data_IF_481286769840
#
_entry.id   IF_481286769840
#
_cell.length_a   1.000
_cell.length_b   1.000
_cell.length_c   1.000
_cell.angle_alpha   90.00
_cell.angle_beta   90.00
_cell.angle_gamma   90.00
#
_symmetry.space_group_name_H-M   'P 1'
#
loop_
_entity.id
_entity.type
_entity.pdbx_description
1 polymer ?
#
# COMPACT_ATOMS: atom_id res chain seq x y z
N UNK A 1 -26.62 -25.03 17.14
CA UNK A 1 -25.07 -25.44 18.04
C UNK A 1 -25.76 -24.91 19.41
N UNK A 2 -25.45 -25.49 20.24
CA UNK A 2 -25.59 -24.92 21.84
C UNK A 2 -23.97 -24.85 22.89
N UNK A 3 -23.85 -24.06 23.49
CA UNK A 3 -22.85 -23.58 24.42
C UNK A 3 -23.36 -24.69 25.74
N UNK A 4 -21.46 -25.38 25.78
CA UNK A 4 -21.85 -26.16 26.69
C UNK A 4 -22.11 -25.39 28.27
N UNK A 5 -22.43 -26.34 29.18
CA UNK A 5 -23.02 -25.74 30.47
C UNK A 5 -21.45 -24.90 31.06
N UNK A 6 -20.58 -25.18 31.09
CA UNK A 6 -19.44 -24.74 31.36
C UNK A 6 -19.15 -23.21 30.76
N UNK A 7 -19.04 -23.01 29.38
CA UNK A 7 -18.80 -22.32 28.13
C UNK A 7 -20.24 -21.08 29.04
N UNK A 8 -21.70 -21.56 29.06
CA UNK A 8 -22.41 -20.81 29.57
C UNK A 8 -22.08 -20.13 30.67
N UNK A 9 -21.66 -20.94 31.80
CA UNK A 9 -21.64 -20.19 33.22
C UNK A 9 -20.61 -19.55 32.63
N UNK A 10 -19.27 -19.61 31.85
CA UNK A 10 -18.06 -18.92 32.45
C UNK A 10 -18.61 -17.35 31.50
N UNK A 11 -19.35 -17.15 30.48
CA UNK A 11 -19.82 -16.05 30.03
C UNK A 11 -20.60 -15.35 31.10
N UNK A 12 -20.62 -15.81 31.79
CA UNK A 12 -22.14 -15.31 32.99
C UNK A 12 -20.97 -14.60 33.91
N UNK A 13 -20.24 -15.40 34.49
CA UNK A 13 -19.30 -15.33 35.52
C UNK A 13 -17.96 -14.57 34.91
N UNK A 14 -17.44 -14.69 34.07
CA UNK A 14 -16.14 -14.07 33.63
C UNK A 14 -16.30 -14.13 31.91
N UNK A 15 -16.53 -13.18 31.46
CA UNK A 15 -16.82 -13.09 29.67
C UNK A 15 -15.22 -12.91 29.31
N UNK A 16 -14.41 -12.32 30.25
CA UNK A 16 -12.98 -13.08 29.67
C UNK A 16 -11.91 -14.00 29.66
N UNK A 17 -12.43 -14.67 30.77
CA UNK A 17 -12.12 -16.69 30.50
C UNK A 17 -13.13 -17.11 29.73
N UNK A 18 -14.29 -16.68 29.21
CA UNK A 18 -14.94 -17.09 27.87
C UNK A 18 -14.38 -16.83 26.89
N UNK A 19 -13.88 -15.36 26.62
CA UNK A 19 -13.20 -15.25 25.15
C UNK A 19 -11.75 -15.91 24.91
N UNK A 20 -10.93 -16.27 25.97
CA UNK A 20 -9.72 -16.87 26.37
C UNK A 20 -10.11 -18.09 25.48
N UNK A 21 -10.66 -18.71 26.28
CA UNK A 21 -11.34 -20.37 26.18
C UNK A 21 -12.14 -20.70 24.71
N UNK A 22 -12.79 -19.70 24.39
CA UNK A 22 -13.87 -20.00 23.27
C UNK A 22 -13.98 -18.90 21.97
N UNK A 23 -13.18 -18.00 22.54
CA UNK A 23 -13.06 -16.67 21.64
C UNK A 23 -14.27 -15.76 21.02
N UNK A 24 -14.54 -14.99 20.56
CA UNK A 24 -15.67 -14.02 20.10
C UNK A 24 -16.42 -14.64 19.10
N UNK A 25 -16.41 -15.80 18.19
CA UNK A 25 -17.08 -16.30 17.42
C UNK A 25 -17.34 -17.85 17.07
N UNK A 26 -18.19 -18.81 17.09
CA UNK A 26 -17.85 -20.18 16.66
C UNK A 26 -18.33 -20.43 15.11
N UNK A 27 -17.34 -21.31 15.13
CA UNK A 27 -17.51 -21.89 14.05
C UNK A 27 -19.23 -22.60 13.50
N UNK A 28 -19.83 -21.58 13.01
CA UNK A 28 -21.41 -22.54 12.46
C UNK A 28 -21.32 -23.40 10.33
N UNK A 29 -20.62 -23.09 10.19
CA UNK A 29 -20.27 -23.72 8.82
C UNK A 29 -18.82 -23.79 8.53
N UNK A 30 -18.44 -24.58 7.39
CA UNK A 30 -17.43 -24.66 6.64
C UNK A 30 -17.85 -24.75 5.48
N UNK A 31 -17.70 -23.61 4.09
CA UNK A 31 -18.09 -23.98 3.03
C UNK A 31 -16.98 -24.79 2.35
N UNK A 32 -16.99 -25.60 1.50
CA UNK A 32 -16.51 -26.40 0.11
C UNK A 32 -16.80 -26.17 -1.21
N UNK A 33 -15.45 -25.95 -1.89
CA UNK A 33 -16.04 -25.70 -3.38
C UNK A 33 -15.04 -26.96 -3.93
N UNK A 34 -15.48 -26.99 -5.18
CA UNK A 34 -14.70 -27.62 -6.48
C UNK A 34 -14.45 -26.24 -7.26
N UNK A 35 -13.07 -26.18 -7.80
CA UNK A 35 -12.49 -25.43 -8.47
C UNK A 35 -11.57 -25.82 -9.60
N UNK A 36 -12.04 -24.68 -10.91
CA UNK A 36 -11.25 -25.32 -12.03
C UNK A 36 -10.43 -24.10 -12.65
N UNK A 37 -9.33 -23.92 -12.80
CA UNK A 37 -8.75 -22.37 -13.20
C UNK A 37 -8.35 -23.06 -14.42
N UNK A 38 -8.70 -22.09 -15.34
CA UNK A 38 -7.93 -23.13 -16.77
C UNK A 38 -7.57 -21.18 -17.30
N UNK A 39 -5.80 -20.82 -17.44
CA UNK A 39 -5.46 -19.91 -18.02
C UNK A 39 -5.09 -20.60 -19.53
N UNK A 40 -5.45 -19.26 -20.47
CA UNK A 40 -5.36 -19.48 -22.43
C UNK A 40 -4.45 -17.94 -22.62
N UNK A 41 -3.49 -18.69 -22.75
CA UNK A 41 -2.48 -17.49 -23.45
C UNK A 41 -2.13 -17.46 -24.91
N UNK A 42 -2.67 -16.61 -25.59
CA UNK A 42 -2.29 -15.97 -27.02
C UNK A 42 -1.39 -15.19 -27.12
N UNK A 43 -0.34 -16.08 -27.37
CA UNK A 43 1.08 -15.04 -28.12
C UNK A 43 0.65 -14.61 -29.19
N UNK A 44 0.78 -13.26 -29.72
CA UNK A 44 1.26 -13.13 -31.06
C UNK A 44 2.27 -12.60 -31.34
N UNK A 45 2.39 -13.60 -32.61
CA UNK A 45 4.28 -13.10 -33.33
C UNK A 45 4.11 -11.97 -33.73
N UNK A 46 2.91 -10.74 -34.22
CA UNK A 46 3.04 -9.27 -35.26
C UNK A 46 2.23 -8.48 -34.29
N UNK A 47 2.28 -7.64 -34.79
CA UNK A 47 1.18 -6.31 -34.26
C UNK A 47 -0.41 -6.33 -35.05
N UNK A 48 -0.39 -7.34 -36.29
CA UNK A 48 -1.39 -6.85 -36.80
C UNK A 48 -2.44 -8.29 -35.85
N UNK A 49 -1.53 -9.10 -35.94
CA UNK A 49 -2.04 -10.63 -34.85
C UNK A 49 -2.70 -9.93 -33.75
N UNK A 50 -1.76 -9.03 -33.10
CA UNK A 50 -2.57 -8.58 -31.91
C UNK A 50 -3.85 -7.73 -31.64
N UNK A 51 -3.77 -7.14 -33.34
CA UNK A 51 -4.86 -6.37 -33.23
C UNK A 51 -6.13 -7.21 -34.00
N UNK A 52 -6.01 -8.31 -34.58
CA UNK A 52 -6.82 -8.87 -34.69
C UNK A 52 -7.23 -9.80 -33.27
N UNK A 53 -6.32 -10.62 -32.52
CA UNK A 53 -6.66 -10.71 -30.97
C UNK A 53 -8.00 -10.06 -30.23
N UNK A 54 -7.43 -8.83 -30.30
CA UNK A 54 -8.37 -7.50 -29.68
C UNK A 54 -9.71 -7.24 -30.15
N UNK A 55 -9.78 -7.10 -31.17
CA UNK A 55 -10.85 -6.60 -32.38
C UNK A 55 -11.97 -8.12 -32.10
N UNK A 56 -11.52 -9.40 -31.91
CA UNK A 56 -11.87 -10.48 -32.31
C UNK A 56 -12.51 -10.75 -30.70
N UNK A 57 -12.27 -10.43 -29.98
CA UNK A 57 -12.23 -11.02 -28.36
C UNK A 57 -13.13 -9.80 -27.98
N UNK A 58 -12.64 -8.27 -28.09
CA UNK A 58 -14.17 -7.08 -28.16
C UNK A 58 -13.14 -6.73 -26.84
N UNK A 59 -12.01 -6.75 -26.98
CA UNK A 59 -11.09 -6.37 -25.43
C UNK A 59 -10.64 -4.62 -25.71
N UNK A 60 -11.10 -3.95 -25.28
CA UNK A 60 -10.93 -2.64 -25.44
C UNK A 60 -10.55 -1.80 -24.61
N UNK A 61 -8.72 -2.47 -24.55
CA UNK A 61 -7.81 -1.68 -23.75
C UNK A 61 -7.99 -2.08 -22.20
N UNK A 62 -8.38 -2.81 -21.51
CA UNK A 62 -7.91 -3.48 -20.51
C UNK A 62 -8.68 -5.05 -19.79
N UNK A 63 -8.53 -5.20 -18.75
CA UNK A 63 -8.79 -6.41 -18.45
C UNK A 63 -10.50 -6.50 -17.76
N UNK A 64 -10.84 -7.50 -19.03
CA UNK A 64 -12.30 -7.36 -19.40
C UNK A 64 -12.97 -8.88 -19.14
N UNK A 65 -14.14 -9.01 -18.00
CA UNK A 65 -14.39 -10.34 -17.98
C UNK A 65 -15.07 -10.90 -18.57
N UNK A 66 -14.77 -11.75 -19.87
CA UNK A 66 -15.84 -11.88 -20.77
C UNK A 66 -16.57 -13.38 -20.00
N UNK A 67 -17.65 -13.60 -20.26
CA UNK A 67 -18.37 -14.81 -20.31
C UNK A 67 -18.13 -15.70 -21.21
N UNK A 68 -17.56 -16.87 -20.71
CA UNK A 68 -16.99 -17.88 -22.11
C UNK A 68 -18.64 -18.82 -22.47
N UNK A 69 -19.19 -17.72 -23.66
CA UNK A 69 -20.57 -18.17 -24.27
C UNK A 69 -19.86 -19.50 -26.15
N UNK A 70 -20.88 -19.56 -26.33
CA UNK A 70 -20.31 -20.32 -27.83
C UNK A 70 -19.50 -19.56 -28.59
N UNK A 71 -20.12 -17.87 -28.47
CA UNK A 71 -19.75 -17.15 -29.57
C UNK A 71 -18.09 -16.92 -29.04
N UNK A 72 -17.82 -16.64 -28.00
CA UNK A 72 -16.37 -16.51 -26.98
C UNK A 72 -15.53 -18.15 -27.42
N UNK A 73 -16.05 -19.06 -27.67
CA UNK A 73 -15.95 -20.50 -27.62
C UNK A 73 -15.15 -20.31 -29.20
N UNK A 74 -15.92 -19.92 -29.84
CA UNK A 74 -15.61 -20.02 -31.78
C UNK A 74 -15.18 -19.08 -32.16
N UNK A 75 -14.55 -18.01 -31.44
CA UNK A 75 -13.65 -16.69 -31.81
C UNK A 75 -12.54 -17.37 -30.95
N UNK A 76 -11.76 -17.79 -30.20
CA UNK A 76 -10.68 -18.68 -29.31
C UNK A 76 -10.44 -19.58 -30.37
N UNK A 77 -11.59 -20.50 -30.85
CA UNK A 77 -10.85 -21.39 -31.68
C UNK A 77 -10.39 -20.92 -33.20
N UNK A 78 -10.88 -20.18 -33.70
CA UNK A 78 -10.58 -19.40 -34.76
C UNK A 78 -9.39 -18.67 -34.69
N UNK A 79 -8.64 -18.19 -33.41
CA UNK A 79 -7.61 -17.26 -33.22
C UNK A 79 -6.74 -18.79 -33.28
N UNK A 80 -6.60 -19.57 -32.32
CA UNK A 80 -5.67 -20.58 -32.28
C UNK A 80 -5.51 -21.47 -33.34
N UNK A 81 -6.38 -21.45 -34.69
CA UNK A 81 -5.79 -22.31 -36.18
C UNK A 81 -5.04 -21.09 -36.80
N UNK A 82 -4.46 -19.68 -36.40
CA UNK A 82 -3.84 -19.03 -36.90
C UNK A 82 -2.52 -19.47 -36.94
N UNK A 83 -1.21 -19.15 -37.46
CA UNK A 83 -0.38 -19.38 -37.91
C UNK A 83 0.55 -18.68 -37.11
N UNK A 84 0.23 -17.13 -36.95
CA UNK A 84 0.96 -16.00 -36.07
C UNK A 84 0.66 -15.91 -34.78
N UNK A 85 0.09 -16.84 -34.39
CA UNK A 85 -0.66 -16.95 -33.00
C UNK A 85 -0.06 -18.23 -32.55
N UNK A 86 0.28 -17.94 -30.74
CA UNK A 86 0.92 -19.30 -30.52
C UNK A 86 0.16 -19.14 -29.10
N UNK A 87 -0.08 -20.55 -28.62
CA UNK A 87 -1.41 -20.83 -27.70
C UNK A 87 -1.20 -21.54 -26.72
N UNK A 88 -0.82 -21.15 -25.42
CA UNK A 88 -0.39 -22.03 -24.88
C UNK A 88 -1.75 -22.01 -23.36
N UNK A 89 -2.31 -23.22 -23.08
CA UNK A 89 -3.18 -23.14 -22.01
C UNK A 89 -2.77 -24.36 -20.67
N UNK A 90 -2.93 -23.89 -19.61
CA UNK A 90 -2.46 -24.12 -18.14
C UNK A 90 -3.44 -24.55 -17.73
N UNK A 91 -3.28 -25.29 -16.59
CA UNK A 91 -4.99 -25.52 -15.77
C UNK A 91 -4.00 -25.77 -14.47
N UNK A 92 -5.42 -25.43 -13.54
CA UNK A 92 -5.06 -25.80 -12.03
C UNK A 92 -6.24 -26.67 -11.88
N UNK A 93 -6.68 -27.42 -10.90
CA UNK A 93 -7.90 -28.03 -10.14
C UNK A 93 -7.61 -28.33 -8.90
N UNK A 94 -8.74 -28.18 -8.05
CA UNK A 94 -9.15 -28.66 -6.70
C UNK A 94 -10.23 -29.02 -6.73
N UNK A 95 -10.33 -29.93 -5.51
CA UNK A 95 -11.84 -30.02 -5.04
C UNK A 95 -12.58 -30.69 -5.32
N UNK A 96 -12.32 -31.58 -6.60
CA UNK A 96 -13.35 -32.63 -6.79
C UNK A 96 -12.26 -33.98 -7.44
N UNK A 97 -13.25 -35.14 -7.48
CA UNK A 97 -13.03 -35.87 -8.29
C UNK A 97 -13.51 -36.23 -9.89
N UNK A 98 -12.79 -36.49 -10.79
CA UNK A 98 -12.98 -37.00 -12.34
C UNK A 98 -13.24 -38.79 -12.42
N UNK A 99 -13.56 -39.20 -12.97
CA UNK A 99 -13.59 -40.31 -13.77
C UNK A 99 -12.24 -40.81 -14.24
N UNK A 100 -11.48 -41.82 -14.00
CA UNK A 100 -10.14 -41.77 -14.27
C UNK A 100 -9.41 -40.85 -13.94
N UNK A 101 -9.42 -40.44 -13.08
CA UNK A 101 -8.50 -39.03 -12.09
C UNK A 101 -8.55 -38.05 -12.95
N UNK A 102 -8.15 -37.04 -12.15
CA UNK A 102 -7.99 -35.22 -12.58
C UNK A 102 -6.30 -35.32 -13.59
N UNK A 103 -5.34 -36.46 -13.29
CA UNK A 103 -4.59 -36.45 -14.32
C UNK A 103 -4.33 -36.87 -15.67
N UNK A 104 -5.65 -37.66 -16.02
CA UNK A 104 -5.65 -38.09 -17.09
C UNK A 104 -6.87 -36.71 -17.96
N UNK A 105 -7.56 -36.29 -17.35
CA UNK A 105 -8.74 -35.28 -18.10
C UNK A 105 -7.95 -33.82 -18.04
N UNK A 106 -6.83 -33.54 -17.31
CA UNK A 106 -5.60 -32.25 -17.53
C UNK A 106 -4.78 -32.55 -18.57
N UNK A 107 -4.20 -33.90 -18.67
CA UNK A 107 -3.41 -33.71 -19.74
C UNK A 107 -3.70 -34.05 -20.95
N UNK A 108 -5.07 -34.52 -20.96
CA UNK A 108 -6.50 -34.45 -22.41
C UNK A 108 -5.98 -33.22 -23.02
N UNK A 109 -6.11 -31.90 -22.35
CA UNK A 109 -6.90 -30.44 -22.19
C UNK A 109 -5.21 -29.77 -22.89
N UNK A 110 -4.31 -30.38 -22.48
CA UNK A 110 -2.96 -29.93 -22.58
C UNK A 110 -2.06 -30.22 -23.58
N UNK A 111 -2.85 -31.58 -24.45
CA UNK A 111 -2.96 -32.18 -25.63
C UNK A 111 -3.63 -31.79 -27.35
N UNK A 112 -2.77 -31.15 -28.13
CA UNK A 112 -3.28 -30.53 -29.19
C UNK A 112 -4.09 -29.08 -29.42
N UNK A 113 -3.82 -28.62 -28.53
CA UNK A 113 -4.24 -27.15 -28.89
C UNK A 113 -5.33 -26.70 -28.41
N UNK A 114 -6.02 -25.33 -28.52
CA UNK A 114 -7.22 -25.04 -28.19
C UNK A 114 -8.35 -25.39 -29.42
N UNK A 115 -9.33 -26.02 -29.53
CA UNK A 115 -10.54 -26.47 -30.37
C UNK A 115 -12.07 -26.69 -29.71
N UNK A 116 -12.32 -27.42 -30.48
CA UNK A 116 -13.94 -27.83 -30.13
C UNK A 116 -13.98 -28.79 -29.05
N UNK A 117 -13.46 -29.79 -29.03
CA UNK A 117 -13.10 -30.71 -27.93
C UNK A 117 -12.44 -29.95 -26.93
N UNK A 118 -11.31 -29.26 -26.92
CA UNK A 118 -11.10 -28.78 -25.59
C UNK A 118 -12.39 -27.86 -24.61
N UNK A 119 -13.30 -27.22 -25.48
CA UNK A 119 -14.52 -26.79 -24.20
C UNK A 119 -15.57 -27.88 -24.40
N UNK A 120 -15.41 -28.78 -25.12
CA UNK A 120 -16.25 -30.07 -24.91
C UNK A 120 -15.85 -30.84 -23.61
N UNK A 121 -14.77 -31.01 -23.18
CA UNK A 121 -13.95 -30.99 -22.21
C UNK A 121 -14.29 -30.67 -20.91
N UNK A 122 -13.95 -29.10 -21.44
CA UNK A 122 -14.01 -28.28 -19.81
C UNK A 122 -16.02 -28.43 -19.07
N UNK A 123 -16.37 -28.90 -20.15
CA UNK A 123 -18.07 -28.91 -20.14
C UNK A 123 -18.03 -30.58 -19.25
N UNK A 124 -17.43 -31.61 -20.20
CA UNK A 124 -17.23 -32.67 -19.08
C UNK A 124 -16.32 -32.35 -17.68
N UNK A 125 -15.46 -31.32 -17.92
CA UNK A 125 -14.68 -31.34 -16.26
C UNK A 125 -15.96 -31.04 -15.14
N UNK A 126 -16.34 -29.84 -16.04
CA UNK A 126 -17.68 -29.14 -15.23
C UNK A 126 -18.59 -30.35 -14.23
N UNK A 127 -19.38 -31.17 -15.57
CA UNK A 127 -20.01 -31.82 -15.10
C UNK A 127 -19.50 -32.97 -13.77
N UNK A 128 -18.55 -34.03 -13.63
CA UNK A 128 -17.65 -33.99 -13.03
C UNK A 128 -17.98 -33.21 -11.56
N UNK A 129 -17.23 -32.05 -11.71
CA UNK A 129 -16.96 -31.37 -10.44
C UNK A 129 -18.46 -31.37 -10.22
N UNK A 130 -19.39 -31.42 -10.48
CA UNK A 130 -20.53 -31.29 -9.92
C UNK A 130 -20.97 -32.89 -9.48
N UNK A 131 -21.20 -33.60 -10.04
CA UNK A 131 -20.76 -35.02 -9.93
C UNK A 131 -20.14 -35.48 -8.43
N UNK A 132 -18.92 -35.06 -7.93
CA UNK A 132 -18.19 -34.83 -7.16
C UNK A 132 -18.52 -34.21 -6.17
N UNK A 133 -19.26 -32.78 -5.89
CA UNK A 133 -19.76 -32.63 -5.48
C UNK A 133 -21.50 -32.73 -4.59
N UNK A 134 -21.82 -33.54 -5.73
CA UNK A 134 -22.85 -34.00 -5.27
C UNK A 134 -22.72 -35.35 -3.75
N UNK A 135 -22.13 -36.55 -4.01
CA UNK A 135 -21.53 -37.49 -4.00
C UNK A 135 -21.00 -36.90 -2.13
N UNK A 136 -20.13 -35.44 -2.04
CA UNK A 136 -19.45 -34.95 -0.95
C UNK A 136 -21.19 -34.82 -0.16
N UNK A 137 -21.92 -34.05 -0.44
CA UNK A 137 -23.07 -33.61 -0.07
C UNK A 137 -24.23 -34.90 0.28
N UNK A 138 -23.87 -35.80 -0.32
CA UNK A 138 -25.01 -36.82 0.01
C UNK A 138 -24.52 -37.88 0.92
N UNK A 139 -22.85 -38.06 0.78
CA UNK A 139 -22.14 -38.27 1.93
C UNK A 139 -22.30 -37.78 3.36
N UNK A 140 -22.27 -36.10 3.50
CA UNK A 140 -22.47 -35.51 4.23
C UNK A 140 -23.80 -35.72 5.15
N UNK A 141 -24.45 -36.54 4.68
CA UNK A 141 -25.70 -35.86 5.37
C UNK A 141 -26.64 -35.29 4.62
N UNK A 142 -26.28 -34.86 3.68
CA UNK A 142 -27.81 -33.49 2.87
C UNK A 142 -28.96 -33.99 3.23
N UNK A 143 -30.29 -33.36 3.79
CA UNK A 143 -31.53 -33.41 4.18
C UNK A 143 -31.96 -32.62 3.09
N UNK A 144 -32.55 -33.85 2.05
CA UNK A 144 -33.64 -33.70 0.82
C UNK A 144 -33.38 -33.97 -0.83
N UNK A 145 -32.01 -34.24 -0.80
CA UNK A 145 -31.54 -34.92 -2.19
C UNK A 145 -31.72 -36.57 -2.35
N UNK A 146 -33.51 -36.38 -2.92
CA UNK A 146 -34.03 -37.70 -3.13
C UNK A 146 -33.20 -38.66 -3.87
N UNK A 147 -32.02 -38.19 -4.68
CA UNK A 147 -31.49 -38.83 -5.31
C UNK A 147 -29.76 -39.85 -4.78
N UNK A 148 -29.71 -39.22 -3.57
CA UNK A 148 -28.05 -39.95 -3.08
C UNK A 148 -28.54 -41.65 -2.46
N UNK A 149 -27.81 -41.96 -2.98
CA UNK A 149 -27.40 -43.43 -2.93
C UNK A 149 -26.33 -43.90 -2.47
N UNK A 150 -26.19 -44.94 -1.29
CA UNK A 150 -24.47 -45.37 -0.79
C UNK A 150 -24.97 -44.96 0.74
N UNK A 151 -23.78 -45.19 1.36
CA UNK A 151 -23.18 -44.65 2.49
C UNK A 151 -23.05 -43.22 2.87
N UNK A 152 -23.61 -42.59 4.24
CA UNK A 152 -23.86 -41.32 4.92
C UNK A 152 -23.52 -41.15 5.85
N UNK A 153 -22.36 -41.13 6.10
CA UNK A 153 -21.49 -40.99 7.35
C UNK A 153 -21.94 -40.02 8.30
N UNK A 154 -22.23 -39.01 7.80
CA UNK A 154 -22.63 -37.39 7.62
C UNK A 154 -20.81 -36.91 8.20
N UNK A 155 -21.35 -35.47 8.55
CA UNK A 155 -20.15 -34.44 7.69
C UNK A 155 -19.36 -34.56 8.49
N UNK A 156 -19.17 -34.63 9.76
CA UNK A 156 -18.22 -35.22 10.44
C UNK A 156 -17.40 -36.17 10.37
N UNK A 157 -17.87 -36.80 9.78
CA UNK A 157 -17.13 -38.47 9.42
C UNK A 157 -16.88 -38.88 8.04
N UNK A 158 -17.31 -37.85 7.06
CA UNK A 158 -17.23 -38.29 5.67
C UNK A 158 -15.60 -38.13 5.28
N UNK A 159 -14.67 -38.97 5.44
CA UNK A 159 -13.62 -38.76 5.37
C UNK A 159 -12.85 -39.40 3.96
N UNK A 160 -13.97 -39.20 3.39
CA UNK A 160 -13.97 -38.64 1.62
C UNK A 160 -14.17 -37.71 1.22
N UNK A 161 -14.31 -36.27 1.53
CA UNK A 161 -14.89 -35.38 0.88
C UNK A 161 -13.84 -35.05 -0.20
N UNK A 162 -13.85 -34.85 -0.98
CA UNK A 162 -12.91 -34.59 -2.19
C UNK A 162 -13.24 -32.89 -2.04
N UNK A 163 -14.19 -32.05 -2.23
CA UNK A 163 -14.24 -30.65 -2.01
C UNK A 163 -13.29 -30.18 -0.91
N UNK A 164 -12.77 -28.99 -1.37
CA UNK A 164 -12.00 -28.29 -0.89
C UNK A 164 -12.86 -27.16 0.75
N UNK A 165 -12.32 -27.04 1.52
CA UNK A 165 -12.64 -26.10 2.71
C UNK A 165 -11.90 -24.83 1.96
N UNK A 166 -12.93 -23.49 1.78
CA UNK A 166 -12.90 -22.30 0.65
C UNK A 166 -12.85 -21.51 2.12
N UNK A 167 -13.97 -21.43 2.48
CA UNK A 167 -14.56 -20.40 3.64
C UNK A 167 -15.48 -20.68 5.18
N UNK A 168 -14.89 -20.31 6.27
CA UNK A 168 -15.73 -21.00 7.47
C UNK A 168 -16.18 -19.54 8.05
N UNK A 169 -17.66 -20.20 8.11
CA UNK A 169 -18.82 -18.89 8.72
C UNK A 169 -18.64 -19.13 9.88
N UNK A 170 -18.62 -17.74 10.23
CA UNK A 170 -18.48 -17.43 11.74
C UNK A 170 -19.78 -16.88 12.01
N UNK A 171 -20.18 -17.19 13.02
CA UNK A 171 -20.97 -16.87 13.92
C UNK A 171 -21.03 -16.30 15.34
N UNK A 172 -21.82 -15.08 16.04
CA UNK A 172 -21.64 -15.36 17.36
C UNK A 172 -22.66 -15.81 18.38
N UNK A 173 -22.03 -15.89 19.10
CA UNK A 173 -22.33 -16.62 20.41
C UNK A 173 -24.08 -16.68 20.47
N UNK A 174 -24.69 -15.40 20.98
CA UNK A 174 -25.44 -14.63 20.53
C UNK A 174 -26.63 -15.32 19.83
N UNK A 175 -26.48 -15.99 18.72
CA UNK A 175 -26.95 -16.98 18.18
C UNK A 175 -27.37 -18.34 18.43
N UNK A 176 -26.58 -19.19 19.79
CA UNK A 176 -26.69 -20.32 20.02
C UNK A 176 -27.99 -20.37 20.73
N UNK A 177 -28.12 -21.86 20.51
CA UNK A 177 -30.13 -22.42 20.27
C UNK A 177 -30.31 -22.21 22.10
N UNK A 178 -29.20 -21.81 23.11
CA UNK A 178 -29.14 -21.94 24.84
C UNK A 178 -28.78 -20.65 25.27
N UNK A 179 -28.29 -19.23 24.18
CA UNK A 179 -27.70 -18.20 24.27
C UNK A 179 -28.74 -17.50 25.43
N UNK A 180 -27.80 -16.82 26.55
CA UNK A 180 -28.45 -16.26 27.38
C UNK A 180 -29.18 -15.10 26.59
N UNK A 181 -30.54 -14.46 27.18
CA UNK A 181 -31.05 -13.70 26.42
C UNK A 181 -30.62 -12.40 26.51
N UNK A 182 -30.06 -12.31 24.50
CA UNK A 182 -29.49 -11.03 24.75
C UNK A 182 -30.21 -9.25 25.08
N UNK A 183 -29.32 -8.10 25.21
CA UNK A 183 -30.11 -6.94 25.89
C UNK A 183 -29.30 -5.96 26.11
N UNK A 184 -29.43 -4.58 26.94
CA UNK A 184 -28.57 -3.99 27.74
C UNK A 184 -28.10 -4.07 29.18
N UNK A 185 -26.78 -4.65 29.40
CA UNK A 185 -26.11 -5.25 30.68
C UNK A 185 -26.44 -6.94 30.37
N UNK A 186 -25.95 -7.62 29.03
CA UNK A 186 -26.09 -9.35 28.82
C UNK A 186 -24.58 -9.76 28.82
N UNK A 187 -24.24 -10.19 29.06
CA UNK A 187 -23.31 -11.06 29.22
C UNK A 187 -22.27 -11.10 27.89
N UNK A 188 -22.94 -11.17 26.79
CA UNK A 188 -22.94 -11.05 25.12
C UNK A 188 -22.67 -9.03 24.72
N UNK A 189 -23.01 -8.45 25.70
CA UNK A 189 -22.83 -6.62 25.31
C UNK A 189 -21.35 -6.59 26.31
N UNK A 190 -21.33 -7.10 27.04
CA UNK A 190 -20.18 -7.20 28.24
C UNK A 190 -18.82 -7.84 26.99
N UNK A 191 -18.70 -8.61 26.76
CA UNK A 191 -17.77 -9.81 25.73
C UNK A 191 -17.56 -8.36 24.49
N UNK A 192 -18.68 -8.32 23.84
CA UNK A 192 -18.39 -7.33 22.54
C UNK A 192 -18.14 -5.85 23.19
N UNK A 193 -18.17 -5.15 24.44
CA UNK A 193 -17.52 -4.40 24.78
C UNK A 193 -16.06 -4.22 25.27
N UNK A 194 -15.43 -5.50 25.53
CA UNK A 194 -14.11 -5.87 26.15
C UNK A 194 -13.40 -5.69 24.06
N UNK A 195 -14.04 -6.18 23.37
CA UNK A 195 -13.67 -7.01 22.24
C UNK A 195 -13.23 -5.16 21.82
N UNK A 196 -14.49 -4.68 21.21
CA UNK A 196 -14.93 -3.07 21.10
C UNK A 196 -13.42 -2.40 21.33
N UNK A 197 -13.83 -1.82 22.33
CA UNK A 197 -12.77 -1.17 23.17
C UNK A 197 -11.02 -1.60 22.84
N UNK A 198 -10.64 -2.62 22.90
CA UNK A 198 -9.32 -2.89 22.91
C UNK A 198 -9.03 -2.72 21.49
N UNK A 199 -9.88 -3.12 19.84
CA UNK A 199 -9.98 -2.90 19.22
C UNK A 199 -9.77 -1.21 18.81
N UNK A 200 -10.35 -0.94 19.38
CA UNK A 200 -10.13 0.76 19.24
C UNK A 200 -8.45 1.24 19.64
N UNK A 201 -8.19 0.65 20.71
CA UNK A 201 -7.04 1.20 21.62
C UNK A 201 -6.13 1.02 20.38
N UNK A 202 -6.14 -0.61 20.03
CA UNK A 202 -4.88 -0.89 18.73
C UNK A 202 -5.04 -0.19 17.78
N UNK A 203 -6.28 0.03 17.03
CA UNK A 203 -6.48 0.90 15.77
C UNK A 203 -5.77 2.55 15.92
N UNK A 204 -5.82 2.88 17.37
CA UNK A 204 -5.10 4.20 17.74
C UNK A 204 -3.53 4.21 17.57
N UNK A 205 -3.28 3.24 18.47
CA UNK A 205 -1.56 2.73 18.21
C UNK A 205 -0.85 2.57 17.05
N UNK A 206 -1.68 1.22 16.10
CA UNK A 206 -1.30 1.27 14.81
C UNK A 206 -1.46 2.25 14.11
N UNK A 207 -2.44 3.39 14.07
CA UNK A 207 -2.15 4.55 12.84
C UNK A 207 -1.41 5.22 13.22
N UNK A 208 -0.75 6.02 14.76
CA UNK A 208 0.34 6.90 14.54
C UNK A 208 1.88 5.88 14.68
N UNK A 209 1.86 4.09 14.89
CA UNK A 209 2.97 3.69 14.18
C UNK A 209 3.03 3.50 12.81
N UNK A 210 2.18 3.47 11.94
CA UNK A 210 1.90 3.41 10.78
C UNK A 210 2.52 4.97 10.29
N UNK A 211 1.91 6.18 10.88
CA UNK A 211 2.87 7.03 10.21
C UNK A 211 4.01 7.50 10.35
N UNK A 212 4.78 6.80 11.79
CA UNK A 212 6.10 7.19 12.22
C UNK A 212 6.49 6.33 10.82
N UNK A 213 6.49 5.09 10.62
CA UNK A 213 7.00 4.13 9.61
C UNK A 213 7.57 4.98 8.56
N UNK A 214 6.21 5.80 7.88
CA UNK A 214 5.62 6.19 6.69
C UNK A 214 6.96 7.11 6.37
N UNK A 215 7.31 7.93 7.68
CA UNK A 215 7.71 9.51 7.96
C UNK A 215 9.48 8.38 7.57
N UNK A 216 9.70 8.06 8.36
CA UNK A 216 10.95 7.10 8.72
C UNK A 216 11.67 6.39 7.17
N UNK A 217 10.77 5.61 6.78
CA UNK A 217 10.85 4.81 5.35
C UNK A 217 10.55 5.69 3.94
N UNK A 218 9.77 6.47 3.90
CA UNK A 218 9.74 7.50 3.02
C UNK A 218 10.51 8.73 3.14
N UNK A 219 10.61 9.25 4.17
CA UNK A 219 11.12 10.69 3.76
C UNK A 219 12.74 10.74 4.75
N UNK A 220 12.78 10.27 5.93
CA UNK A 220 14.07 10.42 6.48
C UNK A 220 15.35 9.26 5.99
N UNK A 221 15.11 7.83 5.71
CA UNK A 221 16.38 6.83 5.45
C UNK A 221 16.58 7.12 3.95
N UNK A 222 15.39 7.39 3.06
CA UNK A 222 16.11 7.48 2.13
C UNK A 222 17.09 8.86 1.58
N UNK A 223 17.17 10.16 2.38
CA UNK A 223 17.82 11.18 2.20
C UNK A 223 19.14 10.71 2.87
N UNK A 224 18.90 9.40 4.28
CA UNK A 224 20.34 9.51 5.13
C UNK A 224 21.27 8.82 4.28
N UNK A 225 20.40 7.88 3.78
CA UNK A 225 21.03 6.21 2.47
C UNK A 225 21.53 7.10 1.46
N UNK A 226 21.18 8.20 1.19
CA UNK A 226 21.41 8.76 -0.05
C UNK A 226 23.08 9.18 -0.45
N UNK A 227 23.91 9.19 -1.26
CA UNK A 227 24.98 9.54 -1.21
C UNK A 227 24.86 10.80 -1.21
N UNK A 228 26.37 11.56 -0.75
CA UNK A 228 26.47 12.95 -0.47
C UNK A 228 25.96 13.95 -1.44
N UNK A 229 26.33 13.73 -2.32
CA UNK A 229 26.08 14.17 -4.21
C UNK A 229 24.39 14.32 -4.31
N UNK A 230 23.68 13.40 -3.77
CA UNK A 230 22.42 13.30 -3.87
C UNK A 230 21.46 14.01 -2.50
N UNK A 231 22.27 14.07 -1.84
CA UNK A 231 21.64 14.87 -0.65
C UNK A 231 21.61 16.39 -0.56
N UNK A 232 22.30 16.99 -1.61
CA UNK A 232 22.02 18.38 -2.19
C UNK A 232 20.40 18.89 -3.13
N UNK A 233 19.83 17.53 -3.28
CA UNK A 233 18.69 17.75 -3.80
C UNK A 233 17.18 17.49 -2.83
N UNK A 234 17.73 17.67 -1.35
CA UNK A 234 16.32 17.74 -0.75
C UNK A 234 16.73 19.13 0.20
N UNK A 235 15.56 19.42 1.00
CA UNK A 235 15.47 20.28 1.68
C UNK A 235 14.36 20.45 2.69
N UNK A 236 14.40 21.33 3.82
CA UNK A 236 13.11 21.29 4.70
C UNK A 236 12.10 22.01 4.69
N UNK A 237 10.91 21.27 4.61
CA UNK A 237 9.46 21.90 3.93
C UNK A 237 9.01 22.97 4.89
N UNK A 238 8.36 24.31 4.39
CA UNK A 238 7.69 24.75 5.31
C UNK A 238 6.83 24.38 6.33
N UNK A 239 6.35 24.46 7.70
CA UNK A 239 6.70 25.77 8.22
C UNK A 239 8.34 26.32 8.55
N UNK A 240 9.24 24.83 8.65
CA UNK A 240 10.58 25.04 9.14
C UNK A 240 11.46 26.16 8.65
N UNK A 241 12.47 26.67 9.44
CA UNK A 241 13.61 27.45 9.00
C UNK A 241 14.05 26.76 7.80
N UNK A 242 14.53 27.80 6.92
CA UNK A 242 15.66 27.19 5.61
C UNK A 242 16.80 26.51 6.03
N UNK A 243 17.50 25.33 5.54
CA UNK A 243 18.87 24.92 6.04
C UNK A 243 19.72 24.89 4.71
N UNK A 244 20.74 25.62 5.22
CA UNK A 244 21.98 26.07 4.43
C UNK A 244 23.01 24.97 3.90
N UNK A 245 23.51 24.16 4.51
CA UNK A 245 24.95 22.77 4.88
C UNK A 245 24.18 21.26 5.05
N UNK A 246 24.59 20.49 4.34
CA UNK A 246 24.34 19.33 4.15
C UNK A 246 24.80 18.46 5.61
N UNK A 247 25.48 19.05 6.23
CA UNK A 247 25.77 18.87 7.65
C UNK A 247 24.28 19.14 8.30
N UNK A 248 23.93 20.05 8.07
CA UNK A 248 22.56 20.67 9.20
C UNK A 248 21.40 19.57 9.08
N UNK A 249 21.89 19.61 7.62
CA UNK A 249 20.11 18.61 6.83
C UNK A 249 20.57 17.29 7.63
N UNK A 250 21.90 16.79 7.42
CA UNK A 250 22.18 15.56 8.20
C UNK A 250 21.62 15.31 9.73
N UNK A 251 22.34 16.22 10.25
CA UNK A 251 21.63 16.40 11.80
C UNK A 251 20.40 16.38 12.51
N UNK A 252 19.67 17.25 11.25
CA UNK A 252 18.15 16.93 11.33
C UNK A 252 17.18 16.22 10.98
N UNK A 253 17.80 15.04 10.34
CA UNK A 253 17.42 13.73 9.78
C UNK A 253 17.82 12.77 10.77
N UNK A 254 18.73 12.97 11.27
CA UNK A 254 19.48 12.09 12.36
C UNK A 254 18.60 11.81 13.60
N UNK A 255 18.52 13.70 13.97
CA UNK A 255 17.86 13.57 15.32
C UNK A 255 16.85 12.96 14.90
N UNK A 256 15.59 13.12 13.79
CA UNK A 256 14.41 12.46 14.05
C UNK A 256 14.47 10.94 13.66
N UNK A 257 15.08 10.52 13.20
CA UNK A 257 15.74 8.94 13.10
C UNK A 257 15.78 8.53 14.56
N UNK A 258 16.91 9.10 14.75
CA UNK A 258 16.66 8.91 16.52
C UNK A 258 15.44 8.70 17.69
N UNK A 259 14.54 9.77 17.32
CA UNK A 259 13.40 9.85 17.60
C UNK A 259 12.18 8.90 17.39
N UNK A 260 12.41 8.62 16.15
CA UNK A 260 11.75 7.34 15.59
C UNK A 260 11.97 5.62 15.54
N UNK A 261 13.45 6.01 15.92
CA UNK A 261 13.75 4.36 16.42
C UNK A 261 13.21 3.73 17.28
N UNK A 262 12.61 2.71 16.34
CA UNK A 262 12.03 1.46 17.24
C UNK A 262 12.77 0.50 18.63
N UNK A 263 13.88 0.32 18.22
CA UNK A 263 15.15 0.18 19.34
C UNK A 263 15.32 1.10 19.91
N UNK A 264 15.35 2.03 20.40
CA UNK A 264 15.85 2.97 20.95
C UNK A 264 14.92 2.96 21.92
N UNK A 265 14.91 2.71 23.22
CA UNK A 265 14.33 2.53 24.72
C UNK A 265 14.03 4.41 24.89
N UNK A 266 12.73 4.75 25.30
CA UNK A 266 12.38 6.05 25.73
C UNK A 266 12.16 6.56 24.13
N UNK A 267 11.72 5.95 23.18
CA UNK A 267 11.54 7.08 21.83
C UNK A 267 10.25 6.96 21.70
N UNK A 268 9.10 7.87 21.39
CA UNK A 268 8.14 7.72 20.96
C UNK A 268 7.58 6.34 19.93
N UNK A 269 8.35 6.16 19.51
CA UNK A 269 7.78 5.16 18.49
C UNK A 269 8.16 3.20 19.10
N UNK A 270 9.16 3.23 19.74
CA UNK A 270 9.48 2.05 20.74
C UNK A 270 8.58 2.11 21.79
N UNK A 271 7.68 3.25 22.41
CA UNK A 271 6.79 3.14 23.28
C UNK A 271 5.79 2.71 22.98
N UNK A 272 4.99 3.11 21.67
CA UNK A 272 4.58 2.72 20.54
C UNK A 272 4.40 1.59 20.42
N UNK A 273 4.83 0.88 19.79
CA UNK A 273 5.50 -0.51 19.35
C UNK A 273 5.10 -2.08 20.98
N UNK A 274 6.05 -1.38 22.46
CA UNK A 274 6.22 -1.94 23.20
C UNK A 274 4.49 -2.20 23.98
N UNK A 275 3.70 -1.24 23.21
CA UNK A 275 2.03 -0.76 24.06
C UNK A 275 1.48 -1.64 23.29
N UNK A 276 1.81 -2.05 21.84
CA UNK A 276 0.74 -2.31 20.68
C UNK A 276 1.18 -4.47 21.10
N UNK A 277 2.84 -4.61 21.28
CA UNK A 277 3.40 -5.73 21.74
C UNK A 277 2.36 -6.11 23.03
N UNK A 278 2.37 -5.21 24.33
CA UNK A 278 1.66 -5.54 25.24
C UNK A 278 -0.17 -5.71 25.54
N UNK A 279 -0.18 -5.21 24.52
CA UNK A 279 -1.71 -5.31 24.25
C UNK A 279 -2.11 -6.49 23.61
N UNK A 280 -0.92 -7.11 22.61
CA UNK A 280 -0.91 -8.58 22.03
C UNK A 280 -0.93 -9.69 23.03
N UNK A 281 0.00 -9.36 23.84
CA UNK A 281 0.11 -10.51 24.59
C UNK A 281 -0.48 -10.82 26.04
N UNK A 282 -1.21 -9.66 26.35
CA UNK A 282 -2.18 -9.52 27.22
C UNK A 282 -3.63 -10.50 26.75
N UNK A 283 -3.61 -10.02 25.10
CA UNK A 283 -4.79 -10.70 24.75
C UNK A 283 -4.78 -12.31 24.53
N UNK A 284 -3.70 -12.63 24.25
CA UNK A 284 -3.51 -13.87 24.24
C UNK A 284 -3.58 -14.76 24.99
N UNK A 285 -3.32 -14.01 26.75
CA UNK A 285 -3.57 -14.38 27.93
C UNK A 285 -4.98 -14.59 28.87
N UNK A 286 -5.95 -13.69 27.80
CA UNK A 286 -7.36 -13.62 28.00
C UNK A 286 -7.66 -12.02 29.21
N UNK A 287 -6.50 -11.49 29.26
CA UNK A 287 -6.43 -10.34 29.79
C UNK A 287 -6.76 -8.85 28.95
N UNK A 288 -7.83 -9.85 27.70
CA UNK A 288 -7.91 -8.19 26.63
C UNK A 288 -8.52 -6.88 27.36
N UNK A 289 -9.04 -6.41 28.72
CA UNK A 289 -9.18 -5.46 28.74
C UNK A 289 -7.70 -4.41 29.68
N UNK A 290 -6.74 -5.33 29.96
CA UNK A 290 -5.55 -4.36 30.00
C UNK A 290 -4.96 -3.51 28.83
N UNK A 291 -5.59 -4.12 27.90
CA UNK A 291 -5.52 -3.14 26.30
C UNK A 291 -6.21 -1.88 26.11
N UNK A 292 -7.82 -2.42 27.01
CA UNK A 292 -8.88 -1.43 27.01
C UNK A 292 -8.98 -0.27 28.27
N UNK A 293 -7.91 0.61 28.44
CA UNK A 293 -8.63 1.85 29.09
C UNK A 293 -9.80 2.17 29.21
N UNK A 294 -10.48 2.62 30.15
CA UNK A 294 -11.64 2.88 30.16
C UNK A 294 -11.74 4.69 29.40
N UNK A 295 -10.54 5.07 29.38
CA UNK A 295 -10.40 6.58 29.16
C UNK A 295 -10.15 6.85 27.50
N UNK A 296 -10.67 7.84 27.03
CA UNK A 296 -10.83 8.04 25.72
C UNK A 296 -9.67 7.99 24.96
N UNK A 297 -9.57 7.44 23.65
CA UNK A 297 -8.27 6.99 22.97
C UNK A 297 -7.40 8.42 22.54
N UNK A 298 -7.63 9.33 22.85
CA UNK A 298 -6.74 10.80 22.38
C UNK A 298 -6.32 11.10 23.67
N UNK A 299 -6.28 10.32 24.70
CA UNK A 299 -5.82 10.61 26.01
C UNK A 299 -4.84 9.77 26.58
N UNK A 300 -4.48 8.67 25.37
CA UNK A 300 -2.79 7.76 25.54
C UNK A 300 -2.00 8.30 25.58
N UNK A 301 -0.85 8.72 27.06
CA UNK A 301 0.44 9.66 26.94
C UNK A 301 1.27 8.59 25.97
N UNK A 302 1.19 7.49 24.91
CA UNK A 302 2.01 7.03 24.05
C UNK A 302 1.52 7.76 22.37
N UNK A 303 0.38 7.69 22.67
CA UNK A 303 -0.43 8.33 21.45
C UNK A 303 -0.34 9.65 21.00
N UNK A 304 -0.15 10.37 22.39
CA UNK A 304 -0.26 12.33 22.74
C UNK A 304 1.23 12.06 22.17
N UNK A 305 2.84 11.17 22.71
CA UNK A 305 4.19 11.58 22.61
C UNK A 305 4.20 11.61 21.24
N UNK A 306 3.35 10.11 20.74
CA UNK A 306 4.13 10.10 19.11
C UNK A 306 3.13 11.07 18.37
N UNK A 307 2.02 11.99 18.46
CA UNK A 307 1.52 12.78 18.02
C UNK A 307 1.71 14.22 17.61
N UNK A 308 2.60 14.53 18.77
CA UNK A 308 3.71 15.67 19.49
C UNK A 308 4.83 15.33 18.63
N UNK A 309 5.28 14.30 18.17
CA UNK A 309 6.81 14.22 17.70
C UNK A 309 6.45 14.23 16.27
N UNK A 310 5.03 13.91 15.87
CA UNK A 310 5.36 14.07 14.17
C UNK A 310 5.21 15.47 14.29
N UNK A 311 4.12 15.74 14.89
CA UNK A 311 3.31 17.76 15.42
C UNK A 311 5.15 18.46 14.76
N UNK A 312 6.08 17.84 15.83
CA UNK A 312 7.28 18.77 15.64
C UNK A 312 8.39 18.10 14.57
N UNK A 313 8.55 16.63 14.00
CA UNK A 313 8.74 16.89 12.75
C UNK A 313 8.14 17.68 11.33
N UNK A 314 7.17 17.58 11.44
CA UNK A 314 6.37 18.62 10.19
C UNK A 314 6.58 19.69 10.89
N UNK A 315 6.66 20.40 11.73
CA UNK A 315 6.70 21.99 12.14
C UNK A 315 8.56 22.47 12.25
N UNK A 316 9.69 21.54 11.99
CA UNK A 316 10.69 21.59 12.31
C UNK A 316 11.70 20.99 11.64
N UNK A 317 11.78 19.98 11.06
CA UNK A 317 12.52 19.48 9.74
C UNK A 317 11.79 18.21 9.32
N UNK A 318 10.82 18.52 8.38
CA UNK A 318 10.44 17.83 7.51
C UNK A 318 11.59 17.88 6.04
N UNK A 319 12.27 16.68 6.10
CA UNK A 319 12.58 16.73 4.86
C UNK A 319 12.75 15.92 3.67
N UNK A 320 12.65 16.48 2.52
CA UNK A 320 11.75 16.20 1.59
C UNK A 320 12.65 16.32 0.24
N UNK A 321 12.67 15.42 -1.04
CA UNK A 321 12.91 15.86 -1.92
C UNK A 321 12.41 17.14 -2.75
N UNK A 322 13.90 18.01 -3.32
CA UNK A 322 13.56 18.89 -3.99
C UNK A 322 13.26 18.75 -5.37
N UNK A 323 11.65 19.33 -6.09
CA UNK A 323 11.41 19.95 -7.55
C UNK A 323 12.06 20.78 -8.02
N UNK A 324 13.13 20.82 -8.95
CA UNK A 324 13.23 22.65 -9.86
C UNK A 324 14.15 21.59 -11.25
N UNK A 325 14.24 22.61 -12.04
CA UNK A 325 15.10 22.05 -13.11
C UNK A 325 16.27 23.04 -13.54
N UNK A 326 17.58 22.40 -13.94
CA UNK A 326 18.71 23.22 -14.33
C UNK A 326 18.81 23.52 -15.67
N UNK A 327 18.87 24.90 -16.02
CA UNK A 327 18.95 25.45 -16.96
C UNK A 327 20.00 25.79 -18.05
N UNK A 328 21.24 26.12 -17.20
CA UNK A 328 22.66 26.27 -17.60
C UNK A 328 22.81 27.80 -16.53
N UNK A 329 23.52 28.89 -17.41
CA UNK A 329 24.30 29.94 -16.86
C UNK A 329 23.64 31.11 -17.81
N UNK A 330 22.32 31.79 -17.57
CA UNK A 330 21.75 32.96 -18.19
C UNK A 330 21.82 34.30 -17.28
N UNK A 331 21.44 35.16 -18.74
CA UNK A 331 21.38 36.39 -18.22
C UNK A 331 20.03 36.23 -17.03
N UNK A 332 19.32 37.66 -16.43
CA UNK A 332 18.11 37.60 -15.85
C UNK A 332 16.78 37.26 -16.96
N UNK A 333 17.17 37.92 -17.97
CA UNK A 333 15.25 38.02 -18.73
C UNK A 333 15.85 36.85 -19.71
N UNK A 334 16.91 36.39 -19.96
CA UNK A 334 16.52 35.27 -20.53
C UNK A 334 16.76 33.80 -19.72
N UNK A 335 17.09 33.56 -18.10
CA UNK A 335 16.60 32.54 -17.12
C UNK A 335 15.30 32.81 -16.97
N UNK A 336 14.35 33.97 -16.92
CA UNK A 336 13.06 34.08 -17.34
C UNK A 336 12.17 33.53 -18.44
N UNK A 337 12.60 33.99 -19.88
CA UNK A 337 12.38 33.27 -20.49
C UNK A 337 12.33 31.48 -20.40
N UNK A 338 13.72 31.11 -20.12
CA UNK A 338 13.99 29.70 -20.43
C UNK A 338 12.55 28.82 -19.04
N UNK A 339 12.67 29.07 -18.05
CA UNK A 339 11.75 28.78 -16.87
C UNK A 339 10.23 29.23 -17.69
N UNK A 340 9.58 30.17 -18.19
CA UNK A 340 8.37 30.00 -18.72
C UNK A 340 8.66 29.29 -19.80
N UNK A 341 9.83 29.28 -20.86
CA UNK A 341 9.43 28.00 -21.76
C UNK A 341 8.37 26.64 -21.67
N UNK A 342 8.96 26.28 -20.01
CA UNK A 342 9.02 24.77 -19.48
C UNK A 342 7.61 24.47 -18.50
N UNK A 343 7.01 25.82 -18.78
CA UNK A 343 5.72 26.28 -17.85
C UNK A 343 6.08 26.16 -16.27
N UNK A 344 7.39 26.44 -16.21
CA UNK A 344 7.68 26.95 -14.84
C UNK A 344 8.27 28.62 -14.56
N UNK A 345 9.13 28.84 -13.19
CA UNK A 345 9.21 30.23 -13.07
C UNK A 345 10.49 29.66 -12.04
N UNK A 346 11.14 31.18 -12.05
CA UNK A 346 12.34 31.61 -11.17
C UNK A 346 11.83 31.22 -9.79
N UNK A 347 12.87 30.55 -8.89
CA UNK A 347 12.29 30.97 -7.22
C UNK A 347 11.87 32.26 -6.32
N UNK A 348 10.98 32.47 -6.05
CA UNK A 348 11.27 33.82 -4.93
C UNK A 348 12.67 33.75 -4.16
N UNK A 349 12.55 34.15 -3.31
CA UNK A 349 13.73 34.46 -2.27
C UNK A 349 13.53 33.52 -0.90
N UNK A 350 12.29 33.15 -1.09
CA UNK A 350 12.18 32.22 0.00
C UNK A 350 12.40 30.86 -0.02
N UNK A 351 12.10 30.78 -1.49
CA UNK A 351 12.13 29.51 -2.23
C UNK A 351 13.79 28.89 -2.54
N UNK A 352 14.31 29.95 -3.41
CA UNK A 352 15.71 29.62 -2.93
C UNK A 352 16.45 29.79 -1.88
N UNK A 353 16.26 30.46 -0.80
CA UNK A 353 16.74 29.54 0.19
C UNK A 353 16.83 28.25 0.60
N UNK A 354 15.49 28.06 0.46
CA UNK A 354 14.99 26.46 0.19
C UNK A 354 15.65 25.18 -0.64
N UNK A 355 16.24 25.88 -1.41
CA UNK A 355 17.37 25.17 -2.75
C UNK A 355 19.07 25.56 -2.28
N UNK A 356 19.17 26.23 -1.21
CA UNK A 356 20.33 26.59 -0.75
C UNK A 356 21.92 25.78 -0.60
N UNK A 357 21.10 24.61 -0.51
CA UNK A 357 22.11 23.44 -0.04
C UNK A 357 22.09 22.53 -1.79
N UNK A 358 21.11 22.76 -2.77
CA UNK A 358 21.49 22.97 -4.04
C UNK A 358 22.35 24.16 -4.49
N UNK A 359 22.21 25.20 -4.20
CA UNK A 359 23.01 26.31 -4.63
C UNK A 359 24.55 25.94 -4.91
N UNK A 360 24.41 25.93 -3.19
CA UNK A 360 26.18 25.80 -2.55
C UNK A 360 26.63 23.99 -3.30
N UNK A 361 26.02 23.26 -3.11
CA UNK A 361 26.80 21.85 -2.96
C UNK A 361 26.31 21.03 -4.53
N UNK A 362 25.80 21.37 -4.97
CA UNK A 362 25.06 20.21 -6.02
C UNK A 362 26.37 20.33 -7.05
N UNK A 363 26.09 19.81 -8.24
CA UNK A 363 27.29 20.28 -9.61
C UNK A 363 26.73 20.98 -10.72
N UNK A 364 26.45 22.45 -10.36
CA UNK A 364 25.60 23.27 -11.08
C UNK A 364 26.39 24.03 -12.10
N UNK A 365 26.04 24.08 -13.31
CA UNK A 365 26.42 25.09 -14.44
C UNK A 365 27.00 26.62 -13.11
N UNK A 366 28.23 26.60 -13.68
CA UNK A 366 28.99 27.67 -12.79
C UNK A 366 29.26 29.25 -13.86
N UNK A 367 29.20 30.30 -13.32
CA UNK A 367 29.35 31.44 -14.29
C UNK A 367 31.25 31.26 -13.91
N UNK A 368 32.07 32.08 -14.76
CA UNK A 368 33.55 32.43 -14.19
C UNK A 368 33.20 33.69 -13.02
N UNK A 369 32.61 34.59 -12.91
CA UNK A 369 32.49 35.73 -12.07
C UNK A 369 32.37 35.23 -10.42
N UNK A 370 33.61 35.07 -9.96
CA UNK A 370 33.57 34.88 -8.81
C UNK A 370 32.68 35.40 -7.47
N UNK A 371 31.79 36.34 -7.98
CA UNK A 371 30.85 36.91 -7.11
C UNK A 371 29.56 35.95 -7.30
N UNK A 372 29.17 35.17 -8.71
CA UNK A 372 27.80 35.18 -8.69
C UNK A 372 28.00 33.49 -8.80
N UNK A 373 29.27 32.59 -8.63
CA UNK A 373 29.79 31.72 -9.20
C UNK A 373 28.52 30.60 -8.15
N UNK A 374 28.52 30.68 -6.84
CA UNK A 374 27.71 29.96 -5.86
C UNK A 374 26.17 30.85 -6.01
N UNK A 375 25.97 31.93 -7.22
CA UNK A 375 24.16 31.83 -7.30
C UNK A 375 23.58 31.66 -7.93
N UNK A 376 21.92 31.87 -7.47
CA UNK A 376 21.33 31.23 -8.24
C UNK A 376 20.28 32.71 -8.98
N UNK A 377 19.70 32.69 -9.88
CA UNK A 377 18.35 33.95 -10.08
C UNK A 377 17.20 33.53 -9.05
N UNK A 378 16.62 34.61 -8.41
CA UNK A 378 15.31 34.78 -7.92
C UNK A 378 14.19 35.85 -8.58
N UNK A 379 13.10 35.49 -8.36
CA UNK A 379 11.87 36.59 -9.17
C UNK A 379 12.03 37.69 -8.06
N UNK A 380 11.93 37.92 -6.49
CA UNK A 380 11.65 39.09 -6.25
C UNK A 380 12.79 40.49 -6.46
N UNK A 381 12.51 41.21 -7.65
CA UNK A 381 13.15 42.40 -7.52
C UNK A 381 13.20 43.19 -6.98
N UNK A 382 12.39 43.34 -6.15
CA UNK A 382 12.10 44.79 -5.15
C UNK A 382 13.34 44.51 -4.05
N UNK A 383 13.55 43.20 -3.90
CA UNK A 383 15.28 43.21 -3.01
C UNK A 383 16.59 43.58 -3.33
N UNK A 384 16.55 43.89 -4.64
CA UNK A 384 17.43 45.06 -4.94
C UNK A 384 16.87 46.16 -5.60
N UNK A 385 17.90 47.76 -5.09
CA UNK A 385 17.46 48.44 -5.61
C UNK A 385 18.07 49.39 -7.09
N UNK A 386 17.42 50.45 -7.68
CA UNK A 386 18.08 51.16 -8.97
C UNK A 386 18.39 50.28 -10.30
N UNK A 387 17.44 49.25 -10.34
CA UNK A 387 17.00 48.46 -11.50
C UNK A 387 18.49 47.46 -11.36
N UNK A 388 19.01 47.21 -10.14
CA UNK A 388 19.71 45.85 -9.55
C UNK A 388 18.71 44.61 -9.80
N UNK A 389 19.35 43.64 -10.18
CA UNK A 389 18.97 42.35 -10.38
C UNK A 389 19.47 41.02 -9.40
N UNK A 390 18.62 40.67 -8.67
CA UNK A 390 18.63 39.67 -7.42
C UNK A 390 18.93 38.19 -7.75
N UNK A 391 19.85 37.76 -7.04
CA UNK A 391 20.32 36.06 -6.96
C UNK A 391 20.83 35.87 -5.81
N UNK A 392 20.28 34.89 -5.28
CA UNK A 392 20.61 34.11 -4.28
C UNK A 392 21.81 33.52 -3.49
N UNK A 393 23.30 33.93 -3.19
CA UNK A 393 24.05 32.99 -3.33
C UNK A 393 24.13 32.53 -1.73
N UNK A 394 24.73 30.71 -1.83
CA UNK A 394 25.05 30.32 -0.78
C UNK A 394 26.27 29.33 -1.01
N UNK A 395 27.50 30.43 -1.32
CA UNK A 395 28.64 29.68 -0.96
C UNK A 395 28.74 28.70 0.06
N UNK A 396 29.45 27.67 -0.15
CA UNK A 396 29.72 26.19 0.12
C UNK A 396 30.93 26.63 1.86
N UNK A 397 30.20 26.46 3.15
CA UNK A 397 30.99 27.36 4.38
C UNK A 397 30.79 28.51 4.57
N UNK A 398 30.29 29.47 3.44
CA UNK A 398 30.57 30.80 3.89
C UNK A 398 29.45 31.33 3.96
N UNK A 399 28.95 32.50 4.24
CA UNK A 399 27.62 33.67 4.44
C UNK A 399 26.72 33.70 3.04
N UNK A 400 25.77 33.07 3.05
CA UNK A 400 24.09 33.35 2.33
C UNK A 400 24.10 34.58 2.67
N UNK A 401 23.69 35.11 1.10
CA UNK A 401 23.32 36.61 0.89
C UNK A 401 22.49 36.67 -0.46
N UNK A 402 21.62 38.18 -0.10
CA UNK A 402 20.69 38.45 -2.08
C UNK A 402 22.19 39.19 -2.28
N UNK A 403 22.39 38.73 -3.44
CA UNK A 403 23.40 39.59 -3.94
C UNK A 403 22.81 40.46 -5.35
N UNK A 404 23.27 41.22 -5.74
CA UNK A 404 22.43 42.34 -6.47
C UNK A 404 23.17 42.81 -7.56
N UNK A 405 22.90 42.75 -8.87
CA UNK A 405 23.67 42.98 -9.80
C UNK A 405 22.91 43.42 -11.26
N UNK A 406 23.90 44.69 -11.73
CA UNK A 406 23.10 45.56 -12.69
C UNK A 406 23.60 44.29 -14.13
N UNK A 407 22.52 43.33 -14.58
CA UNK A 407 22.79 43.03 -15.58
C UNK A 407 22.36 43.94 -16.72
N UNK A 408 23.65 44.27 -18.13
CA UNK A 408 23.52 44.82 -19.19
C UNK A 408 24.16 44.48 -20.21
N UNK A 409 23.81 44.97 -21.60
CA UNK A 409 23.86 44.51 -22.82
C UNK A 409 25.37 44.77 -23.07
N UNK A 410 26.01 45.63 -21.88
CA UNK A 410 27.71 45.70 -22.44
C UNK A 410 28.31 45.20 -21.61
N UNK A 411 27.54 44.49 -20.25
CA UNK A 411 28.62 44.27 -19.08
C UNK A 411 27.23 43.02 -18.65
N UNK A 412 27.35 42.06 -18.66
CA UNK A 412 26.67 40.66 -18.69
C UNK A 412 26.70 40.01 -17.72
N UNK A 413 26.16 39.98 -16.46
CA UNK A 413 26.43 38.91 -15.44
C UNK A 413 25.38 37.87 -15.26
N UNK A 414 26.44 37.13 -16.26
CA UNK A 414 25.39 35.55 -15.95
C UNK A 414 25.57 34.71 -14.38
N UNK A 415 24.44 34.20 -14.09
CA UNK A 415 24.10 33.22 -13.53
C UNK A 415 23.38 32.28 -13.17
N UNK A 416 23.07 31.34 -12.50
CA UNK A 416 22.69 29.73 -12.61
C UNK A 416 21.15 30.16 -12.85
N UNK A 417 20.85 29.59 -13.50
CA UNK A 417 18.75 29.43 -13.57
C UNK A 417 18.71 27.98 -12.92
N UNK A 418 17.95 28.06 -11.86
CA UNK A 418 17.16 26.85 -11.46
C UNK A 418 15.99 27.78 -11.62
N UNK A 419 14.17 26.33 -11.83
CA UNK A 419 13.03 26.45 -12.35
C UNK A 419 12.62 25.51 -11.39
N UNK A 420 12.09 26.82 -10.66
CA UNK A 420 10.80 25.68 -9.75
C UNK A 420 9.39 25.68 -10.39
N UNK A 421 8.31 24.93 -10.16
CA UNK A 421 7.17 24.32 -10.38
C UNK A 421 6.14 26.00 -9.84
N UNK A 422 5.11 26.21 -10.32
CA UNK A 422 3.97 26.83 -10.32
C UNK A 422 4.07 26.89 -8.65
N UNK A 423 4.04 25.93 -8.03
CA UNK A 423 3.64 25.80 -6.41
C UNK A 423 4.92 25.69 -5.37
N UNK A 424 5.95 25.69 -6.43
CA UNK A 424 7.56 25.99 -5.83
C UNK A 424 7.84 25.03 -5.58
N UNK A 425 9.37 24.42 -4.62
CA UNK A 425 10.20 23.70 -5.02
C UNK A 425 10.06 22.06 -4.30
N UNK A 426 8.49 22.33 -3.41
CA UNK A 426 8.15 21.08 -2.75
C UNK A 426 6.83 20.63 -3.40
N UNK A 427 6.63 21.33 -4.59
CA UNK A 427 5.21 20.89 -4.96
C UNK A 427 5.44 19.40 -5.70
N UNK A 428 4.23 18.51 -5.24
CA UNK A 428 4.48 17.11 -5.68
C UNK A 428 3.80 16.60 -7.12
#
# INVERSE_FOLDING_TARGET
MKLTTEASELLVSDPRAFLHRCGNFYVNGVEHEAQLFVMIRLDAQTEEAARTINAELGLQGGTTVLGVDATIKGKLEQLAKREDITVEVSVLDRGFLSDGGTTGLISSLLTGGLDAMTFDKLDAVRRSMLESLNADVCRDGGMGLAACTGDRPGYAENAARNAVPVRIDLRPYARATNAPIGGPGSPYEAMRKLVDDANRHLRALSRNAIRIDAIVNDEISPFLDAPVARKASYGVAAPAPPVFTIDALVATATRFSDTFDVERAGSPAAALHDEIARCWASALEGAIDTCATPDAVDTFPQTTAAEAAIADYNATGRIVPLRFSVEGVHRFADAETACASKARRLPTFDEAQRLAVTIGFAELPRTTETRLQFAAWHANREMCGGGQLPAFANVPGGTHDNVCTSDSLLSPHPATTLCVPPGGPFEQ
#
